data_IF_546978563670
#
_entry.id   IF_546978563670
#
_cell.length_a   1.000
_cell.length_b   1.000
_cell.length_c   1.000
_cell.angle_alpha   90.00
_cell.angle_beta   90.00
_cell.angle_gamma   90.00
#
_symmetry.space_group_name_H-M   'P 1'
#
loop_
_entity.id
_entity.type
_entity.pdbx_description
1 polymer ?
#
# COMPACT_ATOMS: atom_id res chain seq x y z
N UNK A 1 15.26 7.18 15.64
CA UNK A 1 14.10 6.87 16.24
C UNK A 1 12.78 6.45 15.16
N UNK A 2 12.22 5.54 15.52
CA UNK A 2 10.86 4.97 14.80
C UNK A 2 9.96 5.91 15.68
N UNK A 3 8.93 6.73 14.70
CA UNK A 3 7.33 6.63 15.30
C UNK A 3 6.65 5.09 14.81
N UNK A 4 6.28 4.45 16.46
CA UNK A 4 5.97 3.35 16.49
C UNK A 4 4.61 4.12 15.71
N UNK A 5 3.75 4.85 15.29
CA UNK A 5 2.55 5.08 14.35
C UNK A 5 2.52 4.50 13.16
N UNK A 6 1.37 3.93 12.94
CA UNK A 6 0.85 3.31 11.63
C UNK A 6 -0.52 4.48 11.39
N UNK A 7 -0.66 4.65 10.29
CA UNK A 7 -2.05 5.11 9.52
C UNK A 7 -2.92 4.49 8.79
N UNK A 8 -3.65 4.03 9.61
CA UNK A 8 -4.62 2.87 8.60
C UNK A 8 -5.41 3.83 7.45
N UNK A 9 -6.48 3.47 6.70
CA UNK A 9 -7.29 4.23 6.50
C UNK A 9 -8.42 2.59 6.14
N UNK A 10 -10.16 2.89 6.16
CA UNK A 10 -10.69 1.60 6.70
C UNK A 10 -11.86 2.36 6.08
N UNK A 11 -12.61 1.45 5.43
CA UNK A 11 -14.31 0.89 4.98
C UNK A 11 -15.03 -0.21 5.55
N UNK A 12 -14.38 -0.93 6.20
CA UNK A 12 -14.59 -2.00 6.74
C UNK A 12 -13.42 -2.89 7.21
N UNK A 13 -12.08 -2.93 6.74
CA UNK A 13 -11.07 -3.51 6.84
C UNK A 13 -10.06 -2.43 6.42
N UNK A 14 -8.38 -2.80 6.82
CA UNK A 14 -7.67 -1.47 6.48
C UNK A 14 -7.48 -1.75 4.64
N UNK A 15 -7.66 -0.91 3.72
CA UNK A 15 -6.92 -1.23 2.75
C UNK A 15 -5.85 -0.41 2.32
N UNK A 16 -5.24 0.42 3.24
CA UNK A 16 -3.99 1.10 3.02
C UNK A 16 -3.29 1.34 4.84
N UNK A 17 -2.50 1.16 4.68
CA UNK A 17 -1.73 1.38 6.10
C UNK A 17 0.00 2.47 5.33
N UNK A 18 -0.37 3.07 6.40
CA UNK A 18 0.97 4.35 5.75
C UNK A 18 1.84 4.21 7.29
N UNK A 19 3.40 3.98 6.93
CA UNK A 19 4.44 3.78 8.02
C UNK A 19 5.59 4.72 7.95
N UNK A 20 5.07 6.59 8.46
CA UNK A 20 6.19 7.00 8.47
C UNK A 20 7.69 6.61 9.14
N UNK A 21 8.60 6.61 8.14
CA UNK A 21 10.06 6.67 8.97
C UNK A 21 10.54 8.03 8.84
N UNK A 22 11.72 7.97 9.49
CA UNK A 22 12.75 9.10 9.42
C UNK A 22 12.44 10.14 8.04
N UNK A 23 12.90 9.18 6.92
CA UNK A 23 13.16 9.63 5.46
C UNK A 23 12.11 9.46 4.80
N UNK A 24 10.96 8.69 4.69
CA UNK A 24 10.10 7.91 3.71
C UNK A 24 9.12 7.34 4.37
N UNK A 25 7.89 7.23 3.68
CA UNK A 25 6.56 6.29 3.75
C UNK A 25 6.74 4.94 3.33
N UNK A 26 6.25 4.06 4.30
CA UNK A 26 6.16 2.78 3.80
C UNK A 26 4.72 2.69 3.70
N UNK A 27 4.00 2.52 2.29
CA UNK A 27 2.47 1.94 2.15
C UNK A 27 2.84 0.44 1.85
N UNK A 28 1.16 0.24 2.83
CA UNK A 28 1.27 -1.56 2.46
C UNK A 28 -0.07 -1.34 2.08
N UNK A 29 -0.67 -2.26 0.72
CA UNK A 29 -1.70 -1.98 0.57
C UNK A 29 -2.33 -3.33 -0.29
N UNK A 30 -3.49 -3.07 -0.74
CA UNK A 30 -4.09 -4.92 -1.02
C UNK A 30 -4.57 -4.62 -2.33
N UNK A 31 -4.31 -5.58 -3.37
CA UNK A 31 -4.98 -5.97 -4.69
C UNK A 31 -5.55 -7.32 -5.10
N UNK A 32 -6.40 -7.66 -5.99
CA UNK A 32 -6.92 -8.89 -5.93
C UNK A 32 -5.61 -9.66 -7.42
N UNK A 33 -4.71 -8.88 -7.60
CA UNK A 33 -3.74 -9.84 -8.03
C UNK A 33 -2.05 -9.04 -7.61
N UNK A 34 -1.01 -10.07 -8.39
CA UNK A 34 0.30 -10.11 -7.98
C UNK A 34 0.94 -8.89 -8.86
N UNK A 35 1.68 -7.84 -8.58
CA UNK A 35 1.98 -6.97 -9.33
C UNK A 35 3.24 -6.16 -8.25
N UNK A 36 4.25 -6.72 -9.12
CA UNK A 36 5.71 -6.92 -8.54
C UNK A 36 6.61 -5.65 -8.83
N UNK A 37 5.68 -4.84 -9.81
CA UNK A 37 6.86 -4.14 -10.71
C UNK A 37 7.39 -3.30 -9.70
N UNK A 38 7.93 -2.43 -9.80
CA UNK A 38 8.90 -1.40 -9.24
C UNK A 38 8.00 -0.21 -9.13
N UNK A 39 7.80 0.19 -8.38
CA UNK A 39 8.33 0.11 -6.86
C UNK A 39 8.15 -0.83 -5.56
N UNK A 40 7.19 -1.45 -6.16
CA UNK A 40 6.64 -2.66 -5.11
C UNK A 40 8.24 -3.72 -4.90
N UNK A 41 8.50 -3.66 -3.21
CA UNK A 41 9.55 -4.55 -3.21
C UNK A 41 9.02 -5.60 -2.73
N UNK A 42 7.73 -5.80 -2.20
CA UNK A 42 7.41 -6.79 -1.39
C UNK A 42 5.90 -6.93 -2.14
N UNK A 43 5.38 -8.26 -2.62
CA UNK A 43 4.36 -8.99 -3.24
C UNK A 43 4.33 -9.83 -2.23
N UNK A 44 3.01 -10.06 -1.68
CA UNK A 44 2.50 -11.89 -1.18
C UNK A 44 1.47 -11.81 -0.79
N UNK A 45 0.70 -13.06 -1.79
CA UNK A 45 -0.78 -13.56 -1.76
C UNK A 45 -0.79 -14.06 -0.28
N UNK A 46 -2.37 -13.37 0.25
CA UNK A 46 -2.58 -13.89 1.84
C UNK A 46 -3.65 -14.36 1.94
N UNK A 47 -4.74 -14.16 0.64
CA UNK A 47 -5.69 -15.19 0.43
C UNK A 47 -6.01 -15.33 -1.14
N UNK A 48 -7.14 -15.87 -1.41
CA UNK A 48 -7.32 -16.49 -2.94
C UNK A 48 -7.96 -14.74 -3.75
N UNK A 49 -8.12 -13.94 -3.07
CA UNK A 49 -8.41 -12.86 -3.24
C UNK A 49 -7.82 -11.53 -2.97
N UNK A 50 -7.02 -11.69 -2.52
CA UNK A 50 -6.16 -10.89 -1.81
C UNK A 50 -4.26 -10.86 -1.86
N UNK A 51 -3.54 -9.82 -2.34
CA UNK A 51 -2.33 -9.88 -2.62
C UNK A 51 -2.21 -8.86 -1.76
N UNK A 52 -1.14 -8.64 -0.80
CA UNK A 52 -0.44 -7.54 0.01
C UNK A 52 0.77 -7.22 -0.87
N UNK A 53 0.68 -5.81 -0.81
CA UNK A 53 1.81 -4.95 -1.62
C UNK A 53 2.64 -4.01 -0.80
N UNK A 54 3.90 -3.80 -0.50
CA UNK A 54 4.39 -3.23 -0.01
C UNK A 54 5.45 -2.20 -0.96
N UNK A 55 5.32 -0.77 -0.75
CA UNK A 55 6.20 0.58 -1.59
C UNK A 55 6.82 1.36 -0.68
N UNK A 56 8.09 1.58 -1.02
CA UNK A 56 8.49 2.72 -0.34
C UNK A 56 8.35 3.98 -1.50
N UNK A 57 8.05 5.49 -0.13
CA UNK A 57 7.58 6.40 -1.10
C UNK A 57 9.13 7.87 -0.45
N UNK A 58 9.88 8.12 -1.00
CA UNK A 58 11.49 8.88 -0.50
C UNK A 58 10.96 10.27 -1.05
N UNK A 59 10.08 10.76 -2.02
CA UNK A 59 10.00 11.54 -2.85
C UNK A 59 8.60 11.73 -2.64
N UNK A 60 8.34 13.16 -2.89
CA UNK A 60 6.59 13.66 -3.22
C UNK A 60 6.24 12.90 -5.02
N UNK A 61 7.23 13.28 -5.57
CA UNK A 61 7.09 12.66 -6.99
C UNK A 61 6.67 11.36 -7.58
N UNK A 62 6.88 10.77 -6.18
CA UNK A 62 6.72 9.38 -6.44
C UNK A 62 5.61 8.94 -6.49
N UNK A 63 4.60 10.28 -5.83
CA UNK A 63 3.52 9.82 -5.67
C UNK A 63 2.78 10.16 -6.85
N UNK A 64 2.70 9.02 -7.71
CA UNK A 64 2.61 9.34 -9.65
C UNK A 64 0.89 8.97 -9.70
N UNK A 65 0.70 8.82 -10.93
CA UNK A 65 -1.02 8.66 -11.11
C UNK A 65 -0.95 6.90 -10.87
N UNK A 66 0.23 5.80 -11.21
CA UNK A 66 0.31 4.46 -11.07
C UNK A 66 -0.03 4.35 -9.51
N UNK A 67 0.49 4.94 -8.26
CA UNK A 67 0.04 4.72 -7.55
C UNK A 67 -1.05 5.23 -6.45
N UNK A 68 -1.54 6.31 -7.48
CA UNK A 68 -3.03 6.48 -7.11
C UNK A 68 -3.91 5.48 -7.82
N UNK A 69 -3.70 4.97 -8.56
CA UNK A 69 -4.69 4.12 -9.24
C UNK A 69 -4.58 2.72 -8.58
N UNK A 70 -3.34 2.27 -8.40
CA UNK A 70 -2.91 1.18 -6.80
C UNK A 70 -4.35 1.60 -6.07
N UNK A 71 -3.82 2.34 -4.87
CA UNK A 71 -4.44 2.91 -4.24
C UNK A 71 -6.62 2.92 -4.17
N UNK A 72 -6.51 3.53 -5.11
CA UNK A 72 -8.28 3.78 -5.97
C UNK A 72 -8.81 1.87 -5.74
N UNK A 73 -7.78 0.98 -6.67
CA UNK A 73 -8.16 0.06 -6.62
C UNK A 73 -7.84 -1.04 -5.34
N UNK A 74 -7.03 -0.78 -4.67
CA UNK A 74 -7.09 -0.91 -3.03
C UNK A 74 -8.34 -1.12 -2.17
N UNK A 75 -8.72 0.48 -2.60
CA UNK A 75 -9.48 0.68 -1.66
C UNK A 75 -11.38 -0.09 -2.33
N UNK A 76 -11.16 -0.36 -3.64
CA UNK A 76 -12.33 -1.01 -4.32
C UNK A 76 -12.10 -2.86 -3.94
N UNK A 77 -10.55 -3.07 -4.00
CA UNK A 77 -10.47 -4.49 -3.00
C UNK A 77 -11.09 -4.90 -1.70
N UNK A 78 -11.50 -3.60 -0.76
CA UNK A 78 -12.09 -3.81 0.04
C UNK A 78 -13.18 -3.74 0.65
N UNK A 79 -13.63 -2.68 -0.24
CA UNK A 79 -15.12 -2.23 -0.18
C UNK A 79 -16.06 -3.40 -0.51
N UNK A 80 -15.73 -4.36 -1.86
CA UNK A 80 -16.53 -5.73 -2.04
C UNK A 80 -16.52 -6.70 -1.13
#
# INVERSE_FOLDING_TARGET
>A
MYLKTCIQFKIGATFLSIYPKKDQLELEYQLQREDDQFPVFKCIRISKNRVLHKLVIGEIHEIDNQLKNWLSEAYNTIKK
#
